data_IF_250463960068
#
_entry.id   IF_250463960068
#
_cell.length_a   1.000
_cell.length_b   1.000
_cell.length_c   1.000
_cell.angle_alpha   90.00
_cell.angle_beta   90.00
_cell.angle_gamma   90.00
#
_symmetry.space_group_name_H-M   'P 1'
#
loop_
_entity.id
_entity.type
_entity.pdbx_description
1 polymer ?
#
# COMPACT_ATOMS: atom_id res chain seq x y z
N UNK A 1 31.56 18.18 -10.06
CA UNK A 1 31.46 17.96 -8.72
C UNK A 1 30.39 18.19 -7.82
N UNK A 2 30.16 19.61 -7.77
CA UNK A 2 29.45 20.64 -6.89
C UNK A 2 27.28 20.37 -7.42
N UNK A 3 27.59 20.22 -8.44
CA UNK A 3 26.11 19.45 -9.09
C UNK A 3 25.44 18.31 -8.75
N UNK A 4 26.88 16.86 -8.83
CA UNK A 4 26.50 15.93 -8.35
C UNK A 4 26.35 15.93 -6.93
N UNK A 5 26.94 16.52 -5.93
CA UNK A 5 26.64 16.95 -4.12
C UNK A 5 25.13 16.99 -4.11
N UNK A 6 24.74 18.21 -4.78
CA UNK A 6 23.51 18.71 -4.64
C UNK A 6 22.22 18.54 -5.04
N UNK A 7 22.21 17.81 -6.05
CA UNK A 7 21.03 16.17 -6.41
C UNK A 7 21.46 15.21 -5.68
N UNK A 8 22.53 15.12 -5.15
CA UNK A 8 22.45 13.68 -4.16
C UNK A 8 22.12 14.20 -2.75
N UNK A 9 22.30 15.45 -2.44
CA UNK A 9 21.75 15.82 -1.00
C UNK A 9 20.06 16.36 -1.58
N UNK A 10 19.48 16.25 -2.69
CA UNK A 10 18.18 16.77 -2.51
C UNK A 10 17.88 15.57 -2.64
N UNK A 11 18.28 14.55 -3.18
CA UNK A 11 17.83 12.98 -3.56
C UNK A 11 17.64 12.36 -2.02
N UNK A 12 18.99 12.95 -0.83
CA UNK A 12 18.82 12.17 -0.02
C UNK A 12 17.85 13.27 1.00
N UNK A 13 17.56 14.28 1.03
CA UNK A 13 16.41 14.86 1.92
C UNK A 13 15.29 14.31 1.47
N UNK A 14 14.81 14.24 0.15
CA UNK A 14 13.79 13.82 -0.32
C UNK A 14 13.43 11.98 0.29
N UNK A 15 14.53 11.52 0.03
CA UNK A 15 14.79 9.92 0.39
C UNK A 15 14.46 10.09 2.27
N UNK A 16 15.02 10.64 2.77
CA UNK A 16 14.94 11.23 4.39
C UNK A 16 13.43 11.83 4.59
N UNK A 17 12.76 12.24 3.89
CA UNK A 17 11.34 12.44 4.20
C UNK A 17 10.13 11.92 4.23
N UNK A 18 10.51 10.93 3.01
CA UNK A 18 9.73 9.47 2.69
C UNK A 18 10.16 8.32 3.66
N UNK A 19 11.83 8.16 4.24
CA UNK A 19 11.76 7.15 4.49
C UNK A 19 11.55 7.45 6.43
N UNK A 20 10.86 9.03 6.41
CA UNK A 20 10.69 9.42 8.21
C UNK A 20 9.11 9.21 7.84
N UNK A 21 8.79 9.69 6.87
CA UNK A 21 7.09 9.93 6.81
C UNK A 21 6.84 8.36 6.56
N UNK A 22 7.21 7.34 5.92
CA UNK A 22 7.22 5.93 6.07
C UNK A 22 7.16 5.74 7.42
N UNK A 23 8.25 5.51 8.24
CA UNK A 23 8.58 5.06 9.35
C UNK A 23 7.91 6.18 10.28
N UNK A 24 7.64 7.36 10.69
CA UNK A 24 6.53 7.58 11.22
C UNK A 24 5.52 7.60 11.25
N UNK A 25 4.80 6.85 9.75
CA UNK A 25 3.34 6.13 9.93
C UNK A 25 3.34 4.55 10.26
N UNK A 26 3.95 4.04 10.08
CA UNK A 26 4.65 2.05 10.22
C UNK A 26 4.22 1.92 11.60
N UNK A 27 5.37 2.48 12.41
CA UNK A 27 5.65 2.07 13.84
C UNK A 27 4.65 2.67 14.91
N UNK A 28 3.36 3.08 14.36
CA UNK A 28 2.83 2.90 15.70
C UNK A 28 2.28 1.93 16.35
N UNK A 29 2.06 0.52 15.71
CA UNK A 29 1.60 -0.41 16.22
C UNK A 29 2.45 -1.57 17.29
N UNK A 30 3.44 -1.26 17.09
CA UNK A 30 4.11 -2.21 17.97
C UNK A 30 4.64 -1.55 19.38
N UNK A 31 4.66 -0.36 19.42
CA UNK A 31 4.90 0.34 20.53
C UNK A 31 3.43 0.14 21.91
N UNK A 32 2.06 0.79 21.26
CA UNK A 32 1.26 1.20 21.65
C UNK A 32 0.75 -0.50 22.37
N UNK A 33 0.65 -1.76 21.48
CA UNK A 33 0.27 -2.43 22.25
C UNK A 33 0.79 -3.07 23.31
N UNK A 34 2.11 -3.07 23.53
CA UNK A 34 3.09 -2.90 24.61
C UNK A 34 2.40 -2.38 25.98
N UNK A 35 2.03 -0.91 25.56
CA UNK A 35 1.89 -0.25 26.55
C UNK A 35 0.28 -0.48 27.37
N UNK A 36 -0.37 -1.26 26.21
CA UNK A 36 -1.81 -1.50 27.11
C UNK A 36 -1.95 -2.91 27.93
N UNK A 37 -0.81 -3.32 28.03
CA UNK A 37 -0.88 -4.52 29.20
C UNK A 37 -0.21 -4.26 30.00
N UNK A 38 0.32 -3.25 30.14
CA UNK A 38 0.78 -2.43 31.79
C UNK A 38 -0.21 -1.12 32.22
N UNK A 39 -1.01 -1.08 32.30
CA UNK A 39 -1.60 0.41 32.91
C UNK A 39 -2.21 0.32 34.10
N UNK A 40 -1.57 0.90 35.13
CA UNK A 40 -1.43 1.59 36.43
C UNK A 40 -1.45 2.70 36.29
N UNK A 41 -2.45 3.89 36.23
CA UNK A 41 -1.95 5.55 36.40
C UNK A 41 -1.61 6.12 37.45
N UNK A 42 -0.38 6.24 36.94
CA UNK A 42 0.69 7.34 37.72
C UNK A 42 1.47 7.72 36.58
N UNK A 43 1.98 9.07 36.02
CA UNK A 43 2.52 10.11 36.00
C UNK A 43 1.97 11.16 35.22
N UNK A 44 1.43 12.23 35.72
CA UNK A 44 2.14 13.86 35.26
C UNK A 44 3.29 14.17 35.13
N UNK A 45 3.80 14.04 33.52
CA UNK A 45 4.76 14.91 33.61
C UNK A 45 5.37 14.32 31.93
N UNK A 46 5.76 16.02 31.46
CA UNK A 46 6.31 16.26 29.93
C UNK A 46 5.60 15.46 29.06
N UNK A 47 4.39 16.74 27.59
CA UNK A 47 3.65 16.09 26.74
C UNK A 47 4.82 15.52 25.53
N UNK A 48 4.96 14.58 24.99
CA UNK A 48 5.81 14.38 24.08
C UNK A 48 5.80 14.96 23.11
N UNK A 49 7.55 15.19 22.62
CA UNK A 49 7.22 16.40 21.17
C UNK A 49 6.21 15.73 20.04
N UNK A 50 6.00 14.65 19.98
CA UNK A 50 5.11 13.85 19.11
C UNK A 50 3.29 13.93 19.36
N UNK A 51 3.15 14.78 20.63
CA UNK A 51 1.59 15.08 21.09
C UNK A 51 1.40 16.64 20.51
N UNK A 52 2.59 17.47 20.53
CA UNK A 52 2.52 18.60 20.23
C UNK A 52 2.30 18.62 18.73
N UNK A 53 3.25 18.14 17.95
CA UNK A 53 3.29 18.00 16.63
C UNK A 53 2.06 17.08 15.59
N UNK A 54 1.10 16.16 16.70
CA UNK A 54 0.19 15.60 16.38
C UNK A 54 -1.14 16.94 16.35
N UNK A 55 -1.46 17.76 17.56
CA UNK A 55 -1.55 18.97 17.42
C UNK A 55 -1.74 19.85 16.59
N UNK A 56 -0.54 20.11 16.29
CA UNK A 56 -0.47 21.42 15.12
C UNK A 56 -0.55 20.57 13.44
N UNK A 57 -0.76 19.41 13.33
CA UNK A 57 -1.58 18.15 12.33
C UNK A 57 -2.70 18.10 12.34
N UNK A 58 -3.12 17.77 13.08
CA UNK A 58 -4.80 17.79 13.31
C UNK A 58 -5.02 19.21 12.70
N UNK A 59 -4.86 20.48 13.89
CA UNK A 59 -5.41 21.75 13.36
C UNK A 59 -4.93 22.10 12.11
N UNK A 60 -4.08 22.17 11.70
CA UNK A 60 -3.61 22.33 9.36
C UNK A 60 -4.03 21.48 9.29
N UNK A 61 -4.52 20.45 9.29
CA UNK A 61 -5.52 19.43 8.16
C UNK A 61 -6.72 19.90 8.85
N UNK A 62 -7.65 20.60 9.75
CA UNK A 62 -8.85 21.36 9.90
C UNK A 62 -9.34 22.64 8.86
N UNK A 63 -7.98 23.18 8.40
CA UNK A 63 -7.53 24.45 7.47
C UNK A 63 -8.03 23.99 6.27
N UNK A 64 -7.60 22.70 5.84
CA UNK A 64 -7.86 22.16 4.48
C UNK A 64 -9.22 21.59 4.81
N UNK A 65 -10.77 22.39 4.14
CA UNK A 65 -11.40 21.94 3.77
C UNK A 65 -12.27 21.39 2.78
N UNK A 66 -11.41 19.81 2.65
CA UNK A 66 -11.88 19.21 1.65
C UNK A 66 -13.38 18.96 1.40
N UNK A 67 -13.75 19.17 0.16
CA UNK A 67 -15.37 18.64 -0.04
C UNK A 67 -15.71 17.62 0.50
N UNK A 68 -16.76 17.30 1.04
CA UNK A 68 -17.00 15.67 1.63
C UNK A 68 -16.96 14.60 1.18
N UNK A 69 -16.92 15.10 -0.61
CA UNK A 69 -16.69 13.46 -1.36
C UNK A 69 -15.44 13.11 -0.93
N UNK A 70 -14.38 13.60 -1.10
CA UNK A 70 -12.81 13.55 -1.09
C UNK A 70 -12.63 13.10 0.50
N UNK A 71 -13.19 13.85 2.12
CA UNK A 71 -12.86 13.31 3.25
C UNK A 71 -13.81 11.80 3.07
N UNK A 72 -14.64 11.56 2.48
CA UNK A 72 -15.17 10.11 2.56
C UNK A 72 -14.81 8.94 1.85
N UNK A 73 -13.84 9.51 0.77
CA UNK A 73 -12.81 8.54 -0.37
C UNK A 73 -11.56 8.37 0.72
N UNK A 74 -11.18 9.12 1.37
CA UNK A 74 -9.79 8.95 2.34
C UNK A 74 -9.91 8.71 3.34
N UNK A 75 -11.14 8.55 3.79
CA UNK A 75 -12.13 7.83 5.28
C UNK A 75 -12.01 5.94 5.01
N UNK A 76 -12.45 6.14 3.40
CA UNK A 76 -12.42 4.69 3.21
C UNK A 76 -10.95 4.10 2.87
N UNK A 77 -10.57 5.12 2.11
CA UNK A 77 -9.11 4.07 2.18
C UNK A 77 -8.27 4.12 2.84
N UNK A 78 -8.00 4.97 4.04
CA UNK A 78 -7.21 5.36 5.40
C UNK A 78 -8.49 3.66 6.01
N UNK A 79 -9.29 3.49 6.23
CA UNK A 79 -9.98 2.30 7.00
C UNK A 79 -9.72 0.90 6.52
N UNK A 80 -9.45 1.02 4.91
CA UNK A 80 -9.12 -0.24 4.07
C UNK A 80 -7.42 -0.24 4.43
N UNK A 81 -6.44 0.38 4.66
CA UNK A 81 -5.50 0.67 4.90
C UNK A 81 -5.32 -0.16 6.21
N UNK A 82 -5.93 0.45 7.37
CA UNK A 82 -6.23 -0.09 8.76
C UNK A 82 -6.02 1.17 9.11
N UNK A 83 -6.35 2.30 9.63
CA UNK A 83 -6.17 3.21 10.09
C UNK A 83 -7.62 4.07 10.70
N UNK A 84 -8.06 3.45 11.38
CA UNK A 84 -10.17 3.35 11.96
C UNK A 84 -9.65 4.25 12.98
N UNK A 85 -8.76 5.04 13.53
CA UNK A 85 -8.73 6.24 14.74
C UNK A 85 -9.97 7.18 14.65
N UNK A 86 -10.20 7.85 14.87
CA UNK A 86 -10.82 9.42 15.37
C UNK A 86 -9.64 10.35 14.85
N UNK A 87 -10.22 10.95 14.06
CA UNK A 87 -8.82 12.23 13.58
C UNK A 87 -7.62 11.26 12.29
N UNK A 88 -7.58 10.11 11.93
CA UNK A 88 -7.26 9.97 11.04
C UNK A 88 -6.96 10.57 9.84
N UNK A 89 -7.85 11.34 8.98
CA UNK A 89 -8.20 12.07 7.89
C UNK A 89 -7.61 13.47 8.40
N UNK A 90 -7.71 13.80 9.46
CA UNK A 90 -6.93 15.62 9.85
C UNK A 90 -5.36 15.05 9.99
N UNK A 91 -5.45 13.93 10.81
CA UNK A 91 -3.40 13.66 10.82
C UNK A 91 -2.85 13.36 9.25
N UNK A 92 -3.70 12.57 8.48
CA UNK A 92 -3.18 12.45 6.79
C UNK A 92 -3.31 14.03 6.53
N UNK A 93 -4.54 14.40 6.13
CA UNK A 93 -4.35 16.12 5.26
C UNK A 93 -3.40 16.93 6.30
N UNK A 94 -2.80 16.82 7.72
CA UNK A 94 -1.66 17.56 7.97
C UNK A 94 -0.32 17.01 7.71
N UNK A 95 -0.16 15.94 6.89
CA UNK A 95 0.78 15.45 6.88
C UNK A 95 1.23 15.47 5.36
N UNK A 96 0.02 15.81 4.66
CA UNK A 96 0.14 16.13 3.16
C UNK A 96 0.20 17.43 3.21
N UNK A 97 0.28 18.28 4.16
CA UNK A 97 0.48 20.09 4.40
C UNK A 97 1.50 19.95 4.76
N UNK A 98 2.18 19.16 5.63
CA UNK A 98 3.68 19.28 6.19
C UNK A 98 4.81 18.97 5.26
N UNK A 99 4.31 17.47 4.56
CA UNK A 99 5.32 17.54 3.47
C UNK A 99 5.57 18.45 2.08
N UNK A 100 4.20 18.95 1.74
CA UNK A 100 4.21 20.02 0.94
C UNK A 100 5.00 21.10 1.37
N UNK A 101 4.81 21.89 2.20
CA UNK A 101 5.62 22.50 2.98
C UNK A 101 7.09 22.18 2.89
N UNK A 102 7.22 21.34 3.37
CA UNK A 102 9.14 21.01 3.45
C UNK A 102 9.64 20.62 2.25
N UNK A 103 8.75 20.23 1.47
CA UNK A 103 9.19 19.51 0.03
C UNK A 103 9.66 21.28 -0.96
N UNK A 104 8.86 21.98 -0.51
CA UNK A 104 8.54 22.95 -1.09
C UNK A 104 10.12 24.41 -0.65
N UNK A 105 9.94 24.42 0.42
CA UNK A 105 10.64 25.06 1.01
C UNK A 105 12.35 24.57 0.94
N UNK A 106 12.54 23.19 0.88
CA UNK A 106 14.08 22.51 0.83
C UNK A 106 14.17 23.05 -0.98
N UNK A 107 13.25 22.59 -1.37
CA UNK A 107 13.49 22.82 -3.61
C UNK A 107 13.92 24.31 -3.42
N UNK A 108 12.96 25.34 -3.25
CA UNK A 108 13.61 26.47 -2.74
C UNK A 108 14.82 26.86 -2.30
N UNK A 109 15.37 26.39 -0.81
CA UNK A 109 16.54 26.46 -0.25
C UNK A 109 17.68 26.09 -0.86
N UNK A 110 17.41 24.74 -1.98
CA UNK A 110 18.34 24.03 -2.34
C UNK A 110 18.88 25.19 -4.00
N UNK A 111 17.94 25.52 -4.35
CA UNK A 111 17.38 26.47 -5.75
C UNK A 111 18.36 27.65 -5.69
N UNK A 112 18.35 28.58 -4.45
CA UNK A 112 18.13 29.65 -3.78
C UNK A 112 19.72 29.39 -3.77
N UNK A 113 20.76 28.45 -3.25
CA UNK A 113 22.04 28.62 -3.32
C UNK A 113 22.72 28.32 -4.44
N UNK A 114 21.91 28.19 -5.97
CA UNK A 114 22.91 27.82 -7.38
C UNK A 114 22.34 28.33 -7.87
N UNK A 115 20.90 28.86 -8.49
CA UNK A 115 20.46 30.05 -9.76
C UNK A 115 19.96 31.17 -8.88
N UNK A 116 20.53 32.48 -9.07
CA UNK A 116 19.96 33.11 -9.32
C UNK A 116 18.67 33.96 -9.92
N UNK A 117 18.50 32.95 -10.75
CA UNK A 117 16.79 33.58 -11.78
C UNK A 117 15.77 33.06 -10.91
N UNK A 118 14.76 34.08 -10.96
CA UNK A 118 13.56 34.19 -10.16
C UNK A 118 13.13 32.94 -10.98
N UNK A 119 12.66 32.57 -12.21
CA UNK A 119 12.03 31.79 -12.70
C UNK A 119 12.70 30.50 -12.45
N UNK A 120 13.43 30.16 -12.34
CA UNK A 120 13.77 28.50 -11.86
C UNK A 120 13.50 28.51 -10.38
N UNK A 121 13.81 29.94 -9.64
CA UNK A 121 13.34 28.99 -7.99
C UNK A 121 11.64 28.84 -8.07
N UNK A 122 10.93 29.18 -8.63
CA UNK A 122 9.68 29.48 -8.76
C UNK A 122 8.90 28.27 -9.52
N UNK A 123 9.52 27.38 -10.61
CA UNK A 123 9.61 26.53 -10.75
C UNK A 123 9.68 25.17 -9.70
N UNK A 124 11.14 25.53 -8.71
CA UNK A 124 11.61 24.70 -8.06
C UNK A 124 10.82 24.77 -7.09
N UNK A 125 10.00 25.34 -6.68
CA UNK A 125 8.90 25.68 -5.30
C UNK A 125 7.81 25.20 -5.70
N UNK A 126 6.97 25.28 -6.74
CA UNK A 126 5.92 24.89 -7.34
C UNK A 126 6.01 22.81 -7.50
N UNK A 127 7.32 22.74 -8.12
CA UNK A 127 7.39 21.18 -8.09
C UNK A 127 7.62 20.62 -6.40
N UNK A 128 8.36 21.42 -5.40
CA UNK A 128 8.65 20.73 -4.51
C UNK A 128 7.20 20.61 -3.76
N UNK A 129 5.96 21.66 -3.89
CA UNK A 129 4.34 21.43 -3.64
C UNK A 129 3.84 20.66 -4.17
N UNK A 130 4.24 20.58 -5.59
CA UNK A 130 3.47 19.57 -5.99
C UNK A 130 4.09 17.56 -5.80
N UNK A 131 5.12 17.48 -5.88
CA UNK A 131 5.58 16.05 -5.40
C UNK A 131 5.08 16.15 -3.58
N UNK A 132 5.62 16.89 -3.16
CA UNK A 132 4.91 17.11 -1.36
C UNK A 132 3.30 16.91 -1.46
N UNK A 133 2.63 16.98 -1.88
CA UNK A 133 1.20 16.95 -2.04
C UNK A 133 0.45 15.65 -2.24
N UNK A 134 1.55 15.13 -3.22
CA UNK A 134 1.50 13.63 -4.30
C UNK A 134 1.76 12.40 -3.43
N UNK A 135 2.72 12.79 -2.75
CA UNK A 135 4.01 11.53 -1.92
C UNK A 135 2.88 10.52 -1.16
N UNK A 136 2.94 11.62 0.31
CA UNK A 136 1.64 10.89 1.15
C UNK A 136 0.40 10.04 0.35
N UNK A 137 0.05 10.51 -0.66
CA UNK A 137 -1.30 9.84 -1.50
C UNK A 137 -1.19 8.38 -1.83
N UNK A 138 0.29 8.34 -2.67
CA UNK A 138 1.11 7.08 -2.70
C UNK A 138 1.12 6.39 -1.52
N UNK A 139 1.74 7.11 -0.78
CA UNK A 139 2.44 5.96 0.22
C UNK A 139 1.07 5.13 0.80
N UNK A 140 0.05 5.79 1.20
CA UNK A 140 -1.49 5.69 1.72
C UNK A 140 -1.79 4.13 0.88
N UNK A 141 -1.76 4.49 -0.83
CA UNK A 141 -2.17 3.29 -1.78
C UNK A 141 -1.28 2.40 -1.50
N UNK A 142 -0.25 2.67 -1.39
CA UNK A 142 0.78 1.09 -1.26
C UNK A 142 0.87 0.35 0.13
N UNK A 143 0.49 0.93 1.14
CA UNK A 143 0.00 0.39 2.74
C UNK A 143 -1.21 -0.12 2.48
N UNK A 144 -2.53 0.47 1.65
CA UNK A 144 -3.47 -0.18 1.08
C UNK A 144 -3.54 -1.69 0.32
N UNK A 145 -2.59 -1.38 -0.45
CA UNK A 145 -2.63 -2.31 -1.48
C UNK A 145 -1.67 -3.76 -0.59
N UNK A 146 -0.88 -3.38 0.27
CA UNK A 146 0.12 -4.59 0.82
C UNK A 146 -1.01 -4.97 2.02
N UNK A 147 -1.60 -4.48 2.46
CA UNK A 147 -2.50 -4.67 3.40
C UNK A 147 -3.62 -5.93 2.67
N UNK A 148 -4.15 -5.32 1.59
CA UNK A 148 -4.96 -5.88 0.93
C UNK A 148 -4.47 -7.58 0.59
N UNK A 149 -3.20 -7.20 -0.05
CA UNK A 149 -2.79 -8.30 -0.94
C UNK A 149 -1.97 -9.26 0.68
N UNK A 150 -1.57 -9.13 1.89
CA UNK A 150 -2.31 -9.26 2.93
C UNK A 150 -3.10 -10.52 3.51
N UNK A 151 -4.26 -9.77 3.49
CA UNK A 151 -5.81 -10.26 3.43
C UNK A 151 -6.08 -11.57 2.67
N UNK A 152 -5.86 -11.09 1.54
CA UNK A 152 -6.27 -11.83 -0.45
C UNK A 152 -5.49 -13.48 0.39
N UNK A 153 -4.00 -13.24 0.75
CA UNK A 153 -3.23 -14.59 0.85
C UNK A 153 -3.57 -15.00 2.50
N UNK A 154 -4.34 -14.71 3.28
CA UNK A 154 -4.63 -15.15 4.26
C UNK A 154 -5.64 -15.80 4.25
N UNK A 155 -6.64 -15.56 3.24
CA UNK A 155 -7.88 -15.69 3.11
C UNK A 155 -8.30 -17.38 2.72
N UNK A 156 -7.61 -17.90 2.36
CA UNK A 156 -7.59 -19.66 2.30
C UNK A 156 -7.15 -20.45 3.21
N UNK A 157 -6.20 -20.24 3.82
CA UNK A 157 -6.09 -20.50 4.95
C UNK A 157 -6.95 -20.67 6.18
N UNK A 158 -7.55 -18.89 6.10
CA UNK A 158 -8.40 -18.70 6.94
C UNK A 158 -10.25 -19.22 6.89
N UNK A 159 -10.51 -19.95 5.54
CA UNK A 159 -11.63 -20.59 5.16
C UNK A 159 -11.55 -21.93 5.63
N UNK A 160 -10.26 -22.36 5.30
CA UNK A 160 -10.33 -24.04 5.46
C UNK A 160 -10.15 -23.93 7.31
N UNK A 161 -9.41 -23.25 8.14
CA UNK A 161 -10.05 -23.32 9.89
C UNK A 161 -10.80 -23.14 9.91
N UNK A 162 -12.23 -22.16 9.50
CA UNK A 162 -13.53 -22.13 9.48
C UNK A 162 -13.90 -23.14 8.89
N UNK A 163 -13.66 -24.09 8.20
CA UNK A 163 -14.57 -25.18 7.50
C UNK A 163 -14.33 -26.06 9.01
N UNK A 164 -12.84 -26.57 9.34
CA UNK A 164 -12.91 -27.71 10.28
C UNK A 164 -13.31 -27.54 11.36
N UNK A 165 -13.66 -25.64 11.77
CA UNK A 165 -14.49 -25.78 12.79
C UNK A 165 -15.60 -26.15 12.55
N UNK A 166 -16.47 -25.22 11.75
CA UNK A 166 -17.82 -25.83 11.26
C UNK A 166 -17.80 -27.58 11.35
N UNK A 167 -17.03 -27.93 10.84
CA UNK A 167 -17.35 -29.17 10.91
C UNK A 167 -17.40 -30.06 11.83
N UNK A 168 -16.45 -29.78 12.62
CA UNK A 168 -16.54 -30.37 14.41
C UNK A 168 -17.67 -29.62 15.01
N UNK A 169 -18.59 -29.16 14.67
CA UNK A 169 -19.80 -28.82 15.06
C UNK A 169 -20.00 -27.31 15.77
N UNK A 170 -19.17 -26.36 15.77
CA UNK A 170 -19.08 -25.25 16.07
C UNK A 170 -19.79 -24.18 15.57
N UNK A 171 -20.68 -23.68 15.87
CA UNK A 171 -21.93 -21.99 15.28
C UNK A 171 -20.66 -21.35 14.88
N UNK A 172 -21.16 -20.70 13.59
CA UNK A 172 -19.99 -19.77 13.07
C UNK A 172 -19.67 -18.95 13.57
N UNK A 173 -20.40 -18.24 14.42
CA UNK A 173 -19.78 -17.38 15.71
C UNK A 173 -18.84 -17.65 16.27
N UNK A 174 -18.83 -18.97 16.82
CA UNK A 174 -17.53 -19.79 17.72
C UNK A 174 -16.40 -20.00 16.66
N UNK A 175 -16.45 -20.83 15.77
CA UNK A 175 -15.59 -20.52 14.70
C UNK A 175 -14.85 -19.53 13.91
N UNK A 176 -15.64 -18.41 13.99
CA UNK A 176 -14.99 -17.15 13.11
C UNK A 176 -14.04 -16.63 14.91
N UNK A 177 -15.06 -16.51 16.23
CA UNK A 177 -13.57 -16.00 17.47
C UNK A 177 -12.39 -16.91 17.66
N UNK A 178 -12.82 -18.53 17.27
CA UNK A 178 -11.78 -19.50 17.61
C UNK A 178 -10.17 -19.27 16.46
N UNK A 179 -10.69 -19.04 15.03
CA UNK A 179 -9.86 -18.83 13.90
C UNK A 179 -9.36 -17.44 13.97
N UNK A 180 -9.97 -16.46 14.25
CA UNK A 180 -9.57 -14.94 15.38
C UNK A 180 -8.47 -15.15 15.94
N UNK A 181 -8.74 -15.90 16.79
CA UNK A 181 -7.62 -16.35 18.05
C UNK A 181 -6.37 -16.68 17.77
N UNK A 182 -6.79 -18.01 16.71
CA UNK A 182 -5.44 -19.03 15.79
C UNK A 182 -4.45 -18.36 14.95
N UNK A 183 -4.92 -17.29 13.85
CA UNK A 183 -4.39 -16.56 13.14
C UNK A 183 -3.90 -15.35 13.50
N UNK A 184 -4.05 -15.29 14.96
CA UNK A 184 -3.12 -13.90 15.73
C UNK A 184 -1.67 -13.84 15.72
N UNK A 185 -0.68 -15.17 15.20
CA UNK A 185 0.22 -15.24 14.92
C UNK A 185 0.92 -14.99 14.14
N UNK A 186 -0.13 -15.94 12.51
CA UNK A 186 0.35 -15.89 11.36
C UNK A 186 -0.18 -15.09 10.44
N UNK A 187 -1.46 -14.35 10.84
CA UNK A 187 -1.84 -13.37 9.80
C UNK A 187 -2.74 -12.18 10.50
N UNK A 188 -2.47 -11.32 10.93
CA UNK A 188 -2.73 -10.69 12.27
C UNK A 188 -3.61 -9.62 11.19
N UNK A 189 -3.47 -9.43 10.45
CA UNK A 189 -4.51 -8.36 10.02
C UNK A 189 -5.74 -9.39 9.61
N UNK A 190 -6.00 -10.32 9.20
CA UNK A 190 -6.61 -11.50 9.40
C UNK A 190 -7.88 -11.35 10.63
N UNK A 191 -7.02 -11.80 11.27
CA UNK A 191 -7.06 -12.09 13.38
C UNK A 191 -7.90 -10.74 13.05
N UNK A 192 -7.31 -9.82 13.13
CA UNK A 192 -7.97 -8.57 13.70
C UNK A 192 -9.42 -8.24 12.77
N UNK A 193 -9.39 -8.50 11.63
CA UNK A 193 -11.16 -8.55 11.11
C UNK A 193 -11.83 -9.32 11.84
N UNK A 194 -11.53 -10.47 11.80
CA UNK A 194 -12.52 -11.42 12.18
C UNK A 194 -13.23 -11.17 13.61
N UNK A 195 -11.86 -10.64 14.59
CA UNK A 195 -12.29 -9.66 15.75
C UNK A 195 -13.03 -8.69 15.61
N UNK A 196 -13.08 -8.18 14.74
CA UNK A 196 -14.23 -7.22 14.69
C UNK A 196 -15.54 -7.68 14.57
N UNK A 197 -15.91 -8.86 13.53
CA UNK A 197 -16.85 -9.42 13.53
C UNK A 197 -17.72 -9.71 14.75
N UNK A 198 -16.83 -10.33 15.30
CA UNK A 198 -17.37 -10.52 17.17
C UNK A 198 -17.67 -9.51 17.71
N UNK A 199 -16.88 -8.40 17.45
CA UNK A 199 -17.50 -7.15 18.40
C UNK A 199 -18.59 -6.47 17.99
N UNK A 200 -19.32 -6.77 16.62
CA UNK A 200 -19.88 -5.90 16.06
C UNK A 200 -21.42 -6.89 16.02
N UNK A 201 -21.13 -8.37 16.39
CA UNK A 201 -22.21 -9.41 16.69
C UNK A 201 -22.67 -9.02 18.11
N UNK A 202 -21.57 -9.08 19.09
CA UNK A 202 -21.84 -8.42 20.71
C UNK A 202 -22.23 -7.67 20.71
N UNK A 203 -22.08 -6.44 20.18
CA UNK A 203 -22.22 -4.85 20.22
C UNK A 203 -23.97 -4.99 19.60
N UNK A 204 -24.88 -6.21 19.20
CA UNK A 204 -26.00 -6.01 18.70
C UNK A 204 -26.60 -5.79 17.45
N UNK A 205 -25.09 -5.53 16.61
CA UNK A 205 -25.14 -5.84 14.88
C UNK A 205 -25.74 -6.91 14.25
N UNK A 206 -26.75 -7.35 13.28
CA UNK A 206 -27.10 -8.63 12.61
C UNK A 206 -25.92 -9.29 12.09
N UNK A 207 -25.46 -10.35 11.96
CA UNK A 207 -24.39 -11.51 11.72
C UNK A 207 -24.22 -10.98 9.98
N UNK A 208 -25.59 -10.64 9.20
CA UNK A 208 -25.87 -10.09 7.62
C UNK A 208 -24.30 -8.70 7.43
N UNK A 209 -24.91 -8.19 8.60
CA UNK A 209 -24.59 -6.61 8.39
C UNK A 209 -22.93 -6.46 8.74
N UNK A 210 -22.50 -7.03 10.17
CA UNK A 210 -21.20 -7.44 10.69
C UNK A 210 -20.21 -7.93 9.50
N UNK A 211 -20.98 -9.46 8.39
CA UNK A 211 -20.32 -9.67 7.18
C UNK A 211 -20.09 -8.59 6.11
N UNK A 212 -21.56 -8.10 5.81
CA UNK A 212 -21.41 -6.75 5.19
C UNK A 212 -20.20 -5.63 5.45
N UNK A 213 -20.37 -5.14 6.76
CA UNK A 213 -18.74 -4.28 7.31
C UNK A 213 -17.52 -5.20 7.28
N UNK A 214 -17.69 -6.38 7.28
CA UNK A 214 -15.90 -7.02 6.92
C UNK A 214 -15.99 -7.26 5.46
N UNK A 215 -16.68 -7.07 3.92
CA UNK A 215 -16.26 -7.04 2.75
C UNK A 215 -16.16 -5.55 2.76
N UNK A 216 -16.65 -4.41 3.54
CA UNK A 216 -16.96 -2.83 3.18
C UNK A 216 -15.63 -2.46 3.70
N UNK A 217 -14.81 -3.02 4.96
CA UNK A 217 -13.34 -2.85 5.70
C UNK A 217 -12.11 -3.05 4.94
N UNK A 218 -12.62 -4.63 4.31
CA UNK A 218 -11.32 -4.80 3.78
C UNK A 218 -11.18 -4.25 2.20
N UNK A 219 -12.68 -4.29 1.40
CA UNK A 219 -12.53 -3.77 0.31
C UNK A 219 -11.61 -4.29 -0.55
N UNK A 220 -11.40 -5.92 -0.57
CA UNK A 220 -11.34 -7.12 -1.12
C UNK A 220 -12.21 -8.01 -2.11
N UNK A 221 -12.43 -7.90 -3.04
CA UNK A 221 -13.64 -8.81 -3.92
C UNK A 221 -14.23 -9.87 -3.42
N UNK A 222 -12.61 -11.08 -3.08
CA UNK A 222 -13.17 -12.34 -2.72
C UNK A 222 -13.81 -12.51 -0.77
N UNK A 223 -13.29 -11.57 -0.48
CA UNK A 223 -14.09 -11.13 0.99
C UNK A 223 -15.61 -10.39 0.56
N UNK A 224 -15.85 -9.64 -0.25
CA UNK A 224 -17.01 -9.57 -0.55
C UNK A 224 -18.21 -10.78 -0.96
N UNK A 225 -17.41 -11.66 -1.87
CA UNK A 225 -18.12 -12.73 -2.38
C UNK A 225 -18.17 -13.90 -1.02
N UNK A 226 -17.42 -14.02 -0.33
CA UNK A 226 -17.51 -14.50 0.97
C UNK A 226 -18.51 -14.28 1.70
N UNK A 227 -18.62 -13.35 1.79
CA UNK A 227 -19.79 -12.54 3.04
C UNK A 227 -20.94 -12.81 2.41
N UNK A 228 -21.52 -12.74 1.11
CA UNK A 228 -22.64 -12.96 0.27
C UNK A 228 -23.06 -14.12 0.17
N UNK A 229 -22.21 -15.06 -0.04
CA UNK A 229 -22.23 -16.38 0.02
C UNK A 229 -22.48 -17.31 1.34
N UNK A 230 -21.66 -16.59 2.42
CA UNK A 230 -22.15 -17.00 3.79
C UNK A 230 -23.51 -16.61 4.74
N UNK A 231 -23.70 -15.02 3.81
CA UNK A 231 -25.36 -15.00 4.12
C UNK A 231 -26.55 -15.57 3.33
N UNK A 232 -26.17 -15.89 1.96
CA UNK A 232 -27.12 -16.69 1.29
C UNK A 232 -27.18 -18.37 2.34
N UNK A 233 -26.24 -18.99 2.73
CA UNK A 233 -25.91 -20.02 2.99
C UNK A 233 -26.64 -19.90 4.62
N UNK A 234 -26.83 -18.72 5.47
CA UNK A 234 -27.36 -18.59 6.96
C UNK A 234 -28.76 -18.69 6.53
N UNK A 235 -29.15 -17.54 5.43
CA UNK A 235 -30.75 -17.45 5.10
C UNK A 235 -31.31 -18.83 4.56
N UNK A 236 -30.92 -19.57 3.91
CA UNK A 236 -31.17 -20.91 3.35
C UNK A 236 -31.24 -22.37 4.01
N UNK A 237 -30.65 -22.05 5.12
CA UNK A 237 -30.69 -23.40 6.01
C UNK A 237 -29.53 -24.45 5.08
N UNK A 238 -28.45 -23.68 4.16
CA UNK A 238 -27.74 -24.86 3.61
C UNK A 238 -26.00 -24.61 4.40
N UNK A 239 -25.52 -26.03 4.34
CA UNK A 239 -24.47 -26.52 4.90
C UNK A 239 -23.47 -25.45 5.04
N UNK A 240 -23.20 -24.57 6.18
CA UNK A 240 -22.05 -23.45 5.60
C UNK A 240 -21.05 -24.09 5.36
N UNK A 241 -20.29 -25.43 6.08
CA UNK A 241 -19.45 -26.03 6.11
C UNK A 241 -19.32 -26.70 4.47
N UNK A 242 -20.26 -27.14 3.98
CA UNK A 242 -20.04 -27.45 2.45
C UNK A 242 -19.88 -25.90 1.56
N UNK A 243 -20.36 -25.05 1.91
CA UNK A 243 -20.58 -23.54 0.97
C UNK A 243 -18.74 -23.21 1.42
N UNK A 244 -18.44 -23.25 2.36
CA UNK A 244 -17.28 -22.91 2.85
C UNK A 244 -16.01 -23.50 2.06
N UNK A 245 -16.17 -25.37 2.04
CA UNK A 245 -14.87 -26.05 1.36
C UNK A 245 -14.97 -25.89 -0.23
N UNK A 246 -16.54 -25.59 -0.38
CA UNK A 246 -16.61 -25.09 -2.19
C UNK A 246 -16.07 -23.55 -2.49
N UNK A 247 -15.89 -22.70 -1.67
CA UNK A 247 -15.39 -21.31 -1.73
C UNK A 247 -13.73 -21.73 -1.28
N UNK A 248 -13.46 -22.27 -0.31
CA UNK A 248 -11.81 -22.71 -0.51
C UNK A 248 -11.15 -22.75 -1.51
N UNK A 249 -11.74 -24.17 -2.37
CA UNK A 249 -11.33 -24.84 -3.32
C UNK A 249 -11.33 -24.09 -4.62
N UNK A 250 -12.50 -22.96 -4.46
CA UNK A 250 -12.37 -22.05 -5.69
C UNK A 250 -11.58 -20.61 -5.82
N UNK A 251 -11.13 -20.69 -4.64
CA UNK A 251 -10.29 -19.52 -4.21
C UNK A 251 -8.62 -20.39 -4.68
N UNK A 252 -8.53 -21.33 -4.07
CA UNK A 252 -7.53 -22.28 -4.87
C UNK A 252 -7.27 -22.19 -6.01
N UNK A 253 -8.00 -22.74 -7.04
CA UNK A 253 -8.24 -22.57 -8.55
C UNK A 253 -7.76 -21.33 -8.52
N UNK A 254 -7.64 -20.18 -7.86
CA UNK A 254 -8.51 -18.75 -8.60
C UNK A 254 -6.81 -18.66 -8.68
N UNK A 255 -6.30 -18.70 -7.47
CA UNK A 255 -4.96 -18.08 -7.46
C UNK A 255 -3.72 -18.89 -8.45
N UNK A 256 -4.25 -20.37 -8.54
CA UNK A 256 -3.14 -20.77 -9.35
C UNK A 256 -3.40 -20.34 -11.06
N UNK A 257 -4.41 -20.11 -11.17
CA UNK A 257 -5.00 -19.44 -12.44
C UNK A 257 -3.92 -18.38 -12.68
N UNK A 258 -3.80 -17.33 -11.68
CA UNK A 258 -3.18 -15.68 -11.78
C UNK A 258 -1.77 -16.58 -11.33
N UNK A 259 -1.39 -17.36 -11.33
CA UNK A 259 0.13 -17.61 -11.38
C UNK A 259 0.06 -17.75 -12.67
N UNK A 260 -0.27 -18.97 -13.06
CA UNK A 260 -0.32 -19.29 -14.39
C UNK A 260 -0.53 -18.13 -15.79
N UNK A 261 -1.32 -17.25 -15.69
CA UNK A 261 -1.35 -15.83 -16.35
C UNK A 261 0.00 -15.23 -16.13
N UNK A 262 0.05 -14.99 -14.94
CA UNK A 262 1.37 -14.76 -14.49
C UNK A 262 3.28 -14.75 -15.44
N UNK A 263 3.10 -16.17 -15.23
CA UNK A 263 4.07 -17.21 -16.12
C UNK A 263 3.51 -16.62 -17.40
N UNK A 264 2.59 -17.03 -18.02
CA UNK A 264 2.33 -16.91 -19.39
C UNK A 264 2.96 -15.23 -20.05
N UNK A 265 2.59 -14.05 -18.94
CA UNK A 265 2.93 -12.95 -19.81
C UNK A 265 4.32 -12.80 -19.34
N UNK A 266 5.47 -13.67 -18.80
CA UNK A 266 6.79 -13.25 -18.50
C UNK A 266 7.41 -13.71 -19.60
N UNK A 267 6.80 -14.95 -20.43
CA UNK A 267 7.13 -15.36 -21.64
C UNK A 267 7.53 -14.17 -22.69
N UNK A 268 5.82 -13.46 -22.59
CA UNK A 268 5.84 -12.19 -23.55
C UNK A 268 7.14 -11.17 -23.63
N UNK A 269 7.04 -11.19 -22.00
CA UNK A 269 8.17 -9.86 -21.82
C UNK A 269 9.33 -10.55 -21.85
N UNK A 270 9.83 -11.71 -21.89
CA UNK A 270 11.55 -11.77 -22.40
C UNK A 270 11.68 -11.59 -24.22
N UNK A 271 10.72 -11.57 -24.82
CA UNK A 271 11.04 -11.52 -26.20
C UNK A 271 11.32 -9.48 -26.33
N UNK A 272 11.18 -8.78 -25.57
CA UNK A 272 11.47 -7.32 -25.34
C UNK A 272 13.02 -6.98 -25.39
N UNK A 273 13.87 -7.69 -24.29
CA UNK A 273 15.20 -7.58 -23.71
C UNK A 273 15.70 -8.06 -25.16
N UNK A 274 15.34 -9.51 -25.58
CA UNK A 274 16.10 -10.25 -26.64
C UNK A 274 16.06 -9.69 -27.76
N UNK A 275 15.01 -8.87 -28.16
CA UNK A 275 14.67 -7.92 -29.25
C UNK A 275 16.03 -6.91 -29.03
N UNK A 276 15.87 -6.60 -27.99
CA UNK A 276 16.56 -4.77 -28.02
C UNK A 276 17.63 -5.21 -27.96
N UNK A 277 18.87 -6.30 -27.05
CA UNK A 277 19.85 -6.90 -26.92
C UNK A 277 20.41 -7.60 -27.88
N UNK A 278 19.52 -8.71 -28.35
CA UNK A 278 20.48 -9.46 -29.33
C UNK A 278 20.40 -9.02 -30.70
N UNK A 279 19.66 -8.83 -31.40
CA UNK A 279 19.66 -7.61 -32.68
C UNK A 279 20.82 -6.57 -33.28
N UNK A 280 20.92 -5.66 -32.01
CA UNK A 280 22.01 -4.73 -32.37
C UNK A 280 23.12 -5.55 -32.17
N UNK A 281 23.50 -6.47 -31.31
CA UNK A 281 24.21 -7.33 -31.06
C UNK A 281 25.10 -7.98 -32.67
N UNK A 282 23.87 -8.34 -32.77
CA UNK A 282 23.83 -9.65 -34.26
C UNK A 282 24.40 -8.19 -35.36
N UNK A 283 23.46 -7.54 -35.21
CA UNK A 283 24.20 -6.17 -36.34
C UNK A 283 25.18 -5.94 -36.69
N UNK A 284 26.00 -5.43 -35.87
CA UNK A 284 27.40 -5.36 -35.28
C UNK A 284 28.21 -6.46 -35.89
N UNK A 285 28.01 -7.71 -35.69
CA UNK A 285 28.73 -8.59 -36.25
C UNK A 285 28.54 -8.79 -37.68
N UNK A 286 27.70 -9.20 -38.31
CA UNK A 286 27.40 -9.25 -39.56
C UNK A 286 27.45 -7.80 -40.44
N UNK A 287 27.46 -6.78 -39.71
CA UNK A 287 27.63 -5.23 -41.24
C UNK A 287 28.83 -5.28 -40.92
N UNK A 288 29.51 -5.00 -39.17
CA UNK A 288 30.69 -4.68 -38.96
C UNK A 288 32.17 -5.08 -39.61
N UNK A 289 32.30 -5.83 -40.16
CA UNK A 289 32.97 -6.36 -41.52
C UNK A 289 32.82 -5.75 -42.55
N UNK A 290 31.59 -5.84 -43.06
CA UNK A 290 31.61 -4.86 -44.13
C UNK A 290 31.33 -3.68 -44.26
N UNK A 291 31.40 -3.12 -43.06
CA UNK A 291 31.51 -1.72 -42.74
C UNK A 291 33.04 -1.33 -43.28
N UNK A 292 34.12 -1.62 -42.13
CA UNK A 292 35.03 -1.84 -42.50
C UNK A 292 36.12 -2.16 -43.39
N UNK A 293 35.65 -2.92 -44.30
CA UNK A 293 36.04 -3.00 -45.91
C UNK A 293 35.95 -2.14 -46.69
N UNK A 294 34.59 -1.44 -46.51
CA UNK A 294 33.87 -0.13 -47.53
C UNK A 294 34.99 0.72 -46.88
N UNK A 295 35.26 0.85 -45.86
CA UNK A 295 36.20 2.56 -44.93
C UNK A 295 37.72 2.01 -45.72
N UNK A 296 37.95 0.90 -45.47
CA UNK A 296 39.45 0.58 -45.95
C UNK A 296 39.49 0.60 -47.31
N UNK A 297 38.79 0.02 -47.65
CA UNK A 297 39.10 -0.35 -49.68
C UNK A 297 38.93 1.39 -50.61
N UNK A 298 37.46 1.37 -50.17
CA UNK A 298 36.72 2.84 -50.72
C UNK A 298 37.06 3.79 -50.74
N UNK A 299 37.33 4.55 -49.37
CA UNK A 299 37.77 5.99 -48.94
C UNK A 299 39.10 6.13 -49.64
N UNK A 300 40.37 5.26 -49.39
CA UNK A 300 41.58 5.90 -50.24
C UNK A 300 41.19 5.91 -51.85
N UNK A 301 40.82 5.13 -52.09
CA UNK A 301 40.34 5.07 -53.94
C UNK A 301 39.47 7.10 -54.27
N UNK A 302 38.56 6.92 -53.36
CA UNK A 302 37.99 8.22 -53.76
C UNK A 302 39.31 9.82 -52.92
N UNK A 303 39.91 9.95 -52.28
CA UNK A 303 41.29 10.47 -51.88
C UNK A 303 42.28 10.73 -53.38
N UNK A 304 42.37 9.99 -54.28
CA UNK A 304 43.55 9.47 -54.90
C UNK A 304 42.81 10.29 -56.53
N UNK A 305 41.59 10.27 -56.97
CA UNK A 305 40.84 11.20 -57.93
C UNK A 305 40.97 13.19 -57.27
#
# INVERSE_FOLDING_TARGET
MILALTSLLFLLIVALGMTLGVRFWIRPKAAVDRLLETSEPSARMREPLKARVRRVLDAAGRLMGSRQEERERVTQQLAAAGFRKPGAVNLYNGSRLAASILLSGGSFCVCLLRYSDLSTLIMAALGGLLAGYTIPGETLRLLTRKRKKSLRRALPNTLDLLTVCVESGLGLDQAILHVARELGRAHREMSQELSMINFETRAGKSRPDALRGLAARTGIQEVKELAAVLIQADRFGTSVAQTLRAYSSHLRVQARQRAEEKAAQLSVKLVFPIFFFILPSLFVVTVGPVVVRIVRELLPMMNAI
#
